data_IF_927880136059
#
_entry.id   IF_927880136059
#
_cell.length_a   1.000
_cell.length_b   1.000
_cell.length_c   1.000
_cell.angle_alpha   90.00
_cell.angle_beta   90.00
_cell.angle_gamma   90.00
#
_symmetry.space_group_name_H-M   'P 1'
#
loop_
_entity.id
_entity.type
_entity.pdbx_description
1 polymer ?
#
# COMPACT_ATOMS: atom_id res chain seq x y z
N UNK A 1 1.58 3.12 -32.13
CA UNK A 1 0.07 2.56 -31.38
C UNK A 1 -0.84 3.89 -31.65
N UNK A 2 -1.99 3.50 -32.17
CA UNK A 2 -3.05 5.04 -32.35
C UNK A 2 -2.73 5.97 -31.45
N UNK A 3 -3.19 5.54 -29.93
CA UNK A 3 -2.62 6.45 -28.79
C UNK A 3 -1.55 6.25 -28.06
N UNK A 4 -0.14 6.86 -27.94
CA UNK A 4 1.28 6.40 -27.06
C UNK A 4 0.81 6.41 -25.95
N UNK A 5 -0.75 7.06 -25.04
CA UNK A 5 -0.73 7.70 -23.90
C UNK A 5 -0.96 5.88 -23.43
N UNK A 6 -1.35 5.06 -23.84
CA UNK A 6 -2.07 3.84 -23.41
C UNK A 6 -0.74 3.16 -22.98
N UNK A 7 0.53 3.42 -23.73
CA UNK A 7 1.84 2.51 -23.37
C UNK A 7 1.84 2.31 -21.53
N UNK A 8 2.09 0.92 -21.32
CA UNK A 8 2.54 1.35 -20.02
C UNK A 8 1.03 1.31 -19.18
N UNK A 9 -0.10 1.22 -19.38
CA UNK A 9 -1.09 1.65 -18.61
C UNK A 9 -1.21 0.65 -17.80
N UNK A 10 -1.45 -0.38 -17.81
CA UNK A 10 -1.48 -1.38 -17.12
C UNK A 10 -0.44 -1.41 -15.64
N UNK A 11 0.73 -1.00 -15.53
CA UNK A 11 1.62 -0.46 -14.83
C UNK A 11 1.31 0.53 -13.79
N UNK A 12 0.55 1.76 -14.82
CA UNK A 12 0.27 2.81 -13.86
C UNK A 12 -1.14 2.20 -12.93
N UNK A 13 -1.91 1.03 -13.36
CA UNK A 13 -2.69 0.73 -12.43
C UNK A 13 -2.72 0.07 -11.04
N UNK A 14 -1.27 -0.49 -11.45
CA UNK A 14 -0.76 -0.92 -10.21
C UNK A 14 -1.08 -0.25 -8.94
N UNK A 15 -0.52 1.46 -8.83
CA UNK A 15 -1.13 1.98 -7.41
C UNK A 15 -2.51 1.97 -6.93
N UNK A 16 -2.99 2.13 -8.56
CA UNK A 16 -4.42 2.53 -8.44
C UNK A 16 -5.03 0.68 -7.96
N UNK A 17 -5.28 -1.03 -7.77
CA UNK A 17 -4.76 -1.50 -7.51
C UNK A 17 -4.83 -1.90 -6.29
N UNK A 18 -3.93 -1.35 -5.58
CA UNK A 18 -3.35 -1.28 -4.40
C UNK A 18 -4.32 -0.27 -3.60
N UNK A 19 -4.50 0.87 -3.66
CA UNK A 19 -5.72 1.88 -3.03
C UNK A 19 -7.19 1.24 -3.19
N UNK A 20 -6.99 0.73 -4.55
CA UNK A 20 -8.86 -0.16 -4.76
C UNK A 20 -8.26 -0.96 -3.41
N UNK A 21 -7.73 -2.19 -3.34
CA UNK A 21 -7.64 -3.09 -2.34
C UNK A 21 -7.46 -2.37 -0.93
N UNK A 22 -6.77 -1.68 -0.47
CA UNK A 22 -7.06 -1.01 1.03
C UNK A 22 -8.40 -0.06 1.19
N UNK A 23 -8.87 0.22 0.45
CA UNK A 23 -10.07 1.40 0.42
C UNK A 23 -10.97 -0.01 0.56
N UNK A 24 -11.25 -0.59 -0.11
CA UNK A 24 -12.37 -1.73 -0.24
C UNK A 24 -12.58 -2.84 0.73
N UNK A 25 -10.99 -3.16 1.33
CA UNK A 25 -10.93 -3.81 2.45
C UNK A 25 -11.61 -3.07 3.97
N UNK A 26 -10.81 -1.86 4.27
CA UNK A 26 -10.77 -1.14 5.60
C UNK A 26 -12.92 -0.48 5.03
N UNK A 27 -13.49 -0.26 4.05
CA UNK A 27 -14.98 0.14 3.95
C UNK A 27 -15.75 -0.69 4.12
N UNK A 28 -15.18 -2.32 3.92
CA UNK A 28 -16.53 -3.40 4.44
C UNK A 28 -16.64 -3.80 5.33
N UNK A 29 -15.56 -3.38 6.57
CA UNK A 29 -15.64 -4.31 8.01
C UNK A 29 -15.73 -3.48 9.26
N UNK A 30 -16.44 -3.67 9.95
CA UNK A 30 -17.58 -3.12 10.84
C UNK A 30 -16.44 -2.91 12.01
N UNK A 31 -15.50 -3.63 12.52
CA UNK A 31 -15.02 -3.76 13.37
C UNK A 31 -14.11 -2.45 13.89
N UNK A 32 -13.63 -1.71 13.51
CA UNK A 32 -13.10 -0.50 13.83
C UNK A 32 -14.42 0.57 13.94
N UNK A 33 -15.16 0.61 13.08
CA UNK A 33 -16.38 1.65 14.12
C UNK A 33 -16.77 1.18 15.45
N UNK A 34 -16.56 0.12 16.02
CA UNK A 34 -16.85 -0.11 17.65
C UNK A 34 -15.92 0.74 17.99
N UNK A 35 -14.88 1.08 17.80
CA UNK A 35 -13.80 2.45 18.62
C UNK A 35 -13.92 3.99 18.08
N UNK A 36 -14.96 3.89 17.21
CA UNK A 36 -15.42 5.71 16.29
C UNK A 36 -14.59 5.52 15.98
N UNK A 37 -13.72 5.12 15.27
CA UNK A 37 -12.58 5.04 13.75
C UNK A 37 -13.69 4.84 12.75
N UNK A 38 -13.46 5.55 12.19
CA UNK A 38 -14.45 6.43 10.62
C UNK A 38 -13.64 5.78 9.25
N UNK A 39 -13.61 5.64 8.36
CA UNK A 39 -13.18 5.02 6.97
C UNK A 39 -11.75 5.75 6.51
N UNK A 40 -11.69 7.16 6.93
CA UNK A 40 -10.44 7.82 6.53
C UNK A 40 -9.47 7.53 7.81
N UNK A 41 -9.86 7.18 9.11
CA UNK A 41 -9.01 6.80 10.15
C UNK A 41 -8.41 5.57 10.30
N UNK A 42 -9.34 4.83 9.11
CA UNK A 42 -8.72 2.90 9.22
C UNK A 42 -7.98 3.46 8.18
N UNK A 43 -7.97 3.60 6.75
CA UNK A 43 -7.30 4.06 5.71
C UNK A 43 -6.10 4.43 5.80
N UNK A 44 -5.78 5.49 7.19
CA UNK A 44 -4.84 6.12 7.85
C UNK A 44 -4.14 5.00 8.93
N UNK A 45 -4.87 4.28 9.45
CA UNK A 45 -4.11 3.65 10.65
C UNK A 45 -3.58 2.04 9.58
N UNK A 46 -4.28 1.76 8.19
CA UNK A 46 -3.79 1.04 7.99
C UNK A 46 -2.18 1.51 7.43
N UNK A 47 -2.30 2.29 6.45
CA UNK A 47 -0.95 3.23 6.39
C UNK A 47 0.02 3.44 7.43
N UNK A 48 -0.39 3.87 8.53
CA UNK A 48 0.59 3.95 9.56
C UNK A 48 1.34 2.51 10.01
N UNK A 49 0.56 1.69 9.88
CA UNK A 49 1.05 -0.05 10.14
C UNK A 49 1.87 -0.32 9.24
N UNK A 50 1.22 -0.10 8.11
CA UNK A 50 2.44 -0.28 6.77
C UNK A 50 4.01 0.30 7.01
N UNK A 51 3.95 1.51 7.24
CA UNK A 51 4.74 2.83 7.36
C UNK A 51 6.04 1.99 8.81
N UNK A 52 5.17 1.17 9.70
CA UNK A 52 5.59 0.60 10.91
C UNK A 52 6.09 -0.83 10.81
N UNK A 53 5.80 -1.75 9.55
CA UNK A 53 6.36 -3.11 9.21
C UNK A 53 7.27 -2.59 8.20
N UNK A 54 7.40 -1.76 7.48
CA UNK A 54 8.36 -1.10 6.36
C UNK A 54 9.62 -1.08 7.55
N UNK A 55 9.64 0.34 8.37
CA UNK A 55 10.55 0.65 9.05
C UNK A 55 10.91 -0.90 9.69
N UNK A 56 10.82 -1.81 9.98
CA UNK A 56 11.07 -3.61 10.95
C UNK A 56 11.54 -4.13 9.69
N UNK A 57 10.80 -3.69 8.72
CA UNK A 57 11.75 -4.67 7.73
C UNK A 57 12.78 -3.91 6.98
N UNK A 58 13.03 -2.81 7.18
CA UNK A 58 14.22 -2.01 6.49
C UNK A 58 15.35 -2.19 7.50
N UNK A 59 15.31 -2.83 8.77
CA UNK A 59 16.15 -2.67 9.46
C UNK A 59 16.41 -4.13 9.96
N UNK A 60 15.83 -4.99 8.95
CA UNK A 60 15.48 -6.84 9.15
C UNK A 60 15.63 -7.46 10.56
N UNK A 61 14.24 -6.50 11.05
CA UNK A 61 13.92 -6.57 12.22
C UNK A 61 12.95 -7.49 12.65
N UNK A 62 12.82 -8.46 13.41
CA UNK A 62 11.48 -9.41 13.77
C UNK A 62 10.46 -8.23 14.03
N UNK A 63 8.83 -8.25 13.34
CA UNK A 63 7.62 -7.77 13.36
C UNK A 63 6.51 -8.81 13.54
N UNK A 64 6.44 -9.08 15.35
CA UNK A 64 5.03 -9.93 15.42
C UNK A 64 4.01 -9.12 15.47
N UNK A 65 2.82 -9.90 15.44
CA UNK A 65 1.56 -9.37 15.77
C UNK A 65 1.77 -8.61 17.01
N UNK A 66 2.03 -8.69 18.20
CA UNK A 66 2.61 -8.25 19.64
C UNK A 66 2.98 -6.81 18.76
N UNK A 67 4.24 -6.63 18.42
CA UNK A 67 4.48 -5.51 18.03
C UNK A 67 4.04 -4.44 17.28
N UNK A 68 3.10 -5.13 16.19
CA UNK A 68 1.91 -4.18 15.83
C UNK A 68 0.97 -3.31 16.76
N UNK A 69 0.37 -4.52 17.60
CA UNK A 69 -0.46 -4.47 18.62
C UNK A 69 0.04 -3.08 19.48
N UNK A 70 1.49 -3.30 20.04
CA UNK A 70 1.83 -2.65 21.04
C UNK A 70 1.96 -1.06 20.25
N UNK A 71 2.58 -0.68 18.54
CA UNK A 71 2.47 0.23 18.27
C UNK A 71 0.86 0.64 17.70
N UNK A 72 -0.04 -0.02 17.49
CA UNK A 72 -1.29 0.85 17.31
C UNK A 72 -2.06 1.61 19.20
N UNK A 73 -1.43 0.55 20.07
CA UNK A 73 -1.56 0.99 21.40
C UNK A 73 -0.74 2.67 21.83
N UNK A 74 -0.11 2.69 21.57
CA UNK A 74 0.95 3.84 21.52
C UNK A 74 0.65 4.95 20.42
N UNK A 75 0.33 4.66 19.48
CA UNK A 75 -0.76 5.27 18.21
C UNK A 75 -2.33 6.27 19.36
N UNK A 76 -2.78 5.09 20.15
CA UNK A 76 -3.86 5.39 20.47
C UNK A 76 -3.82 6.08 21.78
N UNK A 77 -3.04 5.89 22.66
CA UNK A 77 -2.85 6.27 23.58
C UNK A 77 -1.87 7.81 23.42
N UNK A 78 -1.38 8.03 22.78
CA UNK A 78 -0.52 9.55 22.62
C UNK A 78 -1.42 10.41 21.88
N UNK A 79 -2.19 9.63 20.45
CA UNK A 79 -2.15 10.53 19.10
C UNK A 79 -3.76 10.03 19.03
N UNK A 80 -4.21 9.06 18.60
CA UNK A 80 -5.58 9.18 18.22
C UNK A 80 -6.37 9.47 19.03
N UNK A 81 -6.33 8.70 20.77
CA UNK A 81 -7.14 9.49 21.64
C UNK A 81 -8.80 8.49 21.40
N UNK A 82 -8.64 7.17 20.76
CA UNK A 82 -9.91 6.50 20.83
C UNK A 82 -10.30 5.36 22.23
N UNK A 83 -9.38 5.52 22.79
CA UNK A 83 -9.90 5.16 24.13
C UNK A 83 -10.04 3.34 23.79
N UNK A 84 -8.87 2.87 23.13
CA UNK A 84 -9.29 1.03 22.70
C UNK A 84 -9.12 0.53 23.66
N UNK A 85 -9.51 -0.53 24.37
CA UNK A 85 -9.87 -1.11 25.38
C UNK A 85 -8.66 -2.18 25.36
N UNK A 86 -7.37 -2.09 26.35
CA UNK A 86 -5.84 -2.83 26.66
C UNK A 86 -5.89 -4.59 25.95
N UNK A 87 -6.81 -5.01 26.12
CA UNK A 87 -7.32 -6.21 25.73
C UNK A 87 -7.91 -6.01 24.20
N UNK A 88 -7.75 -5.39 23.72
CA UNK A 88 -8.46 -5.17 22.07
C UNK A 88 -7.60 -5.03 20.83
N UNK A 89 -6.32 -4.49 21.36
CA UNK A 89 -5.05 -4.32 20.61
C UNK A 89 -4.41 -5.40 19.89
N UNK A 90 -4.64 -6.49 20.08
CA UNK A 90 -4.55 -7.51 19.27
C UNK A 90 -5.41 -7.82 18.75
N UNK A 91 -6.49 -7.89 18.83
CA UNK A 91 -7.77 -7.92 17.98
C UNK A 91 -7.58 -6.64 16.89
N UNK A 92 -7.47 -5.70 17.17
CA UNK A 92 -7.27 -5.06 16.42
C UNK A 92 -6.04 -4.76 15.03
N UNK A 93 -5.08 -5.52 15.91
CA UNK A 93 -3.39 -5.46 14.98
C UNK A 93 -3.87 -6.85 14.21
N UNK A 94 -4.23 -7.73 14.93
CA UNK A 94 -4.90 -9.06 14.01
C UNK A 94 -5.98 -9.03 12.66
N UNK A 95 -7.25 -7.81 12.66
CA UNK A 95 -7.65 -7.60 11.55
C UNK A 95 -7.15 -6.63 10.89
N UNK A 96 -5.83 -5.66 11.15
CA UNK A 96 -5.59 -4.84 10.03
C UNK A 96 -4.51 -5.86 9.38
N UNK A 97 -3.79 -6.91 9.85
CA UNK A 97 -2.58 -7.26 9.31
C UNK A 97 -3.59 -8.09 8.55
N UNK A 98 -4.72 -9.43 8.95
CA UNK A 98 -5.56 -10.60 7.82
C UNK A 98 -6.20 -10.51 6.85
N UNK A 99 -7.21 -9.40 7.67
CA UNK A 99 -8.15 -9.16 6.88
C UNK A 99 -8.27 -7.78 5.81
N UNK A 100 -7.18 -6.78 6.38
CA UNK A 100 -6.74 -6.00 5.69
C UNK A 100 -5.50 -6.04 4.84
N UNK A 101 -4.68 -6.46 5.46
CA UNK A 101 -3.34 -6.37 4.35
C UNK A 101 -2.93 -7.73 3.58
N UNK A 102 -3.58 -8.97 4.68
CA UNK A 102 -3.29 -10.32 3.90
C UNK A 102 -4.39 -10.87 2.63
N UNK A 103 -5.55 -10.04 2.73
CA UNK A 103 -6.87 -10.40 2.64
C UNK A 103 -7.54 -11.76 2.86
N UNK A 104 -7.57 -12.37 4.40
CA UNK A 104 -7.64 -13.38 5.07
C UNK A 104 -6.97 -14.72 4.33
N UNK A 105 -5.36 -14.56 3.93
CA UNK A 105 -4.84 -15.22 3.29
C UNK A 105 -5.08 -15.78 1.61
N UNK A 106 -6.59 -15.10 1.19
CA UNK A 106 -6.53 -15.32 -0.64
C UNK A 106 -5.42 -14.50 -1.25
N UNK A 107 -5.18 -14.77 -2.60
CA UNK A 107 -4.75 -13.99 -2.85
C UNK A 107 -6.02 -12.88 -3.67
N UNK A 108 -5.14 -11.46 -3.96
CA UNK A 108 -6.30 -10.43 -4.68
C UNK A 108 -5.72 -9.97 -6.16
N UNK A 109 -6.33 -10.52 -6.65
CA UNK A 109 -6.32 -9.61 -8.28
C UNK A 109 -7.46 -8.27 -8.15
N UNK A 110 -6.95 -7.53 -9.42
CA UNK A 110 -7.51 -6.75 -10.00
C UNK A 110 -6.79 -6.83 -11.36
N UNK A 111 -8.27 -6.22 -11.96
CA UNK A 111 -7.95 -6.43 -13.54
C UNK A 111 -7.88 -5.09 -14.38
N UNK A 112 -7.04 -5.38 -15.07
CA UNK A 112 -6.48 -4.14 -15.94
C UNK A 112 -6.24 -4.98 -17.42
N UNK A 113 -6.24 -3.83 -18.14
CA UNK A 113 -6.06 -4.29 -20.06
C UNK A 113 -4.78 -3.46 -20.16
N UNK A 114 -3.64 -4.46 -20.88
CA UNK A 114 -2.42 -4.27 -21.15
C UNK A 114 -2.94 -4.01 -22.99
N UNK A 115 -2.69 -2.64 -23.53
CA UNK A 115 -2.94 -1.91 -24.91
C UNK A 115 -2.66 -2.46 -25.90
N UNK A 116 -1.02 -2.71 -25.44
CA UNK A 116 0.14 -3.27 -26.00
C UNK A 116 -0.21 -4.24 -26.76
N UNK A 117 0.01 -5.37 -25.68
CA UNK A 117 -0.59 -7.07 -26.03
C UNK A 117 -1.99 -7.50 -26.36
N UNK A 118 -2.69 -6.60 -26.01
CA UNK A 118 -4.62 -6.28 -26.78
C UNK A 118 -5.00 -7.31 -25.34
N UNK A 119 -4.29 -7.79 -24.44
CA UNK A 119 -4.95 -8.87 -23.61
C UNK A 119 -5.40 -7.91 -21.89
N UNK A 120 -6.38 -8.86 -21.16
CA UNK A 120 -6.58 -8.65 -20.03
C UNK A 120 -5.44 -8.95 -18.78
N UNK A 121 -4.71 -8.07 -18.17
CA UNK A 121 -3.63 -8.80 -17.29
C UNK A 121 -4.01 -8.53 -15.78
N UNK A 122 -3.36 -9.28 -14.89
CA UNK A 122 -4.40 -9.50 -13.64
C UNK A 122 -3.18 -9.48 -12.91
N UNK A 123 -3.32 -7.84 -11.90
CA UNK A 123 -2.63 -7.39 -11.00
C UNK A 123 -2.78 -8.35 -9.65
N UNK A 124 -2.00 -8.96 -9.32
CA UNK A 124 -2.08 -9.32 -8.11
C UNK A 124 -1.14 -8.59 -6.77
N UNK A 125 -2.23 -7.85 -5.93
CA UNK A 125 -2.37 -7.06 -4.74
C UNK A 125 -1.26 -7.89 -3.84
N UNK A 126 0.03 -7.61 -3.02
CA UNK A 126 0.31 -8.30 -1.71
C UNK A 126 1.04 -7.32 -1.48
N UNK A 127 0.96 -6.90 -0.25
CA UNK A 127 2.14 -5.39 0.03
C UNK A 127 2.71 -6.42 1.17
N UNK A 128 2.38 -6.75 2.51
CA UNK A 128 2.84 -7.85 2.85
C UNK A 128 3.00 -9.38 2.94
N UNK A 129 4.22 -9.82 3.78
CA UNK A 129 4.01 -11.39 3.62
C UNK A 129 4.61 -11.74 4.98
N UNK A 130 4.15 -12.71 5.51
CA UNK A 130 5.21 -13.37 6.82
C UNK A 130 6.09 -14.66 6.75
N UNK A 131 6.56 -15.02 7.84
CA UNK A 131 7.87 -16.07 8.16
C UNK A 131 7.72 -16.59 9.35
N UNK A 132 7.71 -18.08 9.36
CA UNK A 132 8.20 -18.43 10.63
C UNK A 132 9.39 -17.96 11.40
N UNK A 133 9.66 -16.96 12.53
CA UNK A 133 10.72 -17.13 13.18
C UNK A 133 10.67 -17.61 15.08
N UNK A 134 11.80 -18.10 15.29
CA UNK A 134 11.76 -18.84 16.62
C UNK A 134 12.75 -17.63 17.31
N UNK A 135 11.40 -17.07 18.29
CA UNK A 135 11.23 -16.40 19.60
C UNK A 135 11.79 -17.13 20.78
N UNK A 136 12.72 -17.67 21.65
CA UNK A 136 12.71 -18.30 22.80
C UNK A 136 12.34 -19.84 22.09
N UNK A 137 10.53 -20.44 23.10
CA UNK A 137 10.78 -21.45 22.80
C UNK A 137 9.50 -21.67 22.24
N UNK A 138 9.37 -20.57 21.23
CA UNK A 138 7.93 -20.08 20.08
C UNK A 138 8.29 -20.34 18.96
N UNK A 139 7.71 -20.31 18.22
CA UNK A 139 7.53 -20.27 16.83
C UNK A 139 6.52 -19.20 16.38
N UNK A 140 7.07 -18.06 16.15
CA UNK A 140 5.94 -17.06 15.85
C UNK A 140 6.01 -16.59 14.80
N UNK A 141 5.41 -15.91 13.99
CA UNK A 141 4.89 -15.06 12.97
C UNK A 141 5.65 -13.67 12.70
N UNK A 142 6.44 -13.38 11.93
CA UNK A 142 7.17 -12.54 11.42
C UNK A 142 6.66 -11.92 10.32
N UNK A 143 6.27 -10.67 10.31
CA UNK A 143 5.53 -9.74 9.36
C UNK A 143 6.72 -8.54 8.12
N UNK A 144 7.04 -9.20 6.96
CA UNK A 144 7.47 -8.20 6.50
C UNK A 144 7.31 -7.55 5.16
N UNK A 145 7.62 -6.37 4.29
CA UNK A 145 7.74 -5.99 3.28
C UNK A 145 7.92 -6.85 2.23
N UNK A 146 6.84 -6.55 1.56
CA UNK A 146 6.94 -7.29 -0.30
C UNK A 146 8.25 -6.52 -0.66
N UNK A 147 8.42 -6.55 -1.80
CA UNK A 147 9.01 -5.70 -3.03
C UNK A 147 7.85 -4.25 -3.52
N UNK A 148 6.55 -5.10 -3.90
CA UNK A 148 5.63 -4.39 -4.51
C UNK A 148 5.16 -3.25 -2.86
N UNK A 149 4.98 -3.97 -1.68
CA UNK A 149 4.79 -2.90 -0.77
C UNK A 149 5.77 -1.96 -0.51
N UNK A 150 6.88 -2.31 -0.25
CA UNK A 150 8.13 -0.72 -0.69
C UNK A 150 7.91 0.26 -1.75
N UNK A 151 7.65 -0.58 -2.93
CA UNK A 151 8.00 0.20 -4.39
C UNK A 151 6.05 1.39 -4.18
N UNK A 152 5.26 1.21 -3.48
CA UNK A 152 4.47 1.58 -3.08
C UNK A 152 4.63 2.47 -2.25
N UNK A 153 5.32 2.54 -0.68
CA UNK A 153 5.52 3.14 0.59
C UNK A 153 6.39 4.37 -0.10
N UNK A 154 7.29 4.08 -1.01
CA UNK A 154 8.27 4.53 -1.46
C UNK A 154 7.72 6.07 -2.72
N UNK A 155 6.24 5.52 -3.27
CA UNK A 155 5.61 6.54 -4.01
C UNK A 155 4.86 7.21 -3.22
N UNK A 156 4.87 6.93 -2.12
CA UNK A 156 4.00 8.06 -1.03
C UNK A 156 4.66 8.98 -0.19
N UNK A 157 6.30 8.39 -0.39
CA UNK A 157 6.94 9.14 0.41
C UNK A 157 7.63 11.03 -0.52
N UNK A 158 7.18 11.10 -1.52
CA UNK A 158 7.69 11.62 -2.36
C UNK A 158 8.22 13.14 -1.66
N UNK A 159 9.37 13.30 -1.78
CA UNK A 159 10.13 14.87 -1.73
C UNK A 159 9.63 15.25 -2.18
N UNK A 160 8.86 16.25 -2.17
CA UNK A 160 8.43 17.45 -2.52
C UNK A 160 8.92 18.30 -2.81
N UNK A 161 10.06 18.70 -2.70
CA UNK A 161 10.57 20.79 -3.20
C UNK A 161 11.77 19.92 -4.21
N UNK A 162 12.48 18.91 -4.34
CA UNK A 162 13.02 18.59 -5.41
C UNK A 162 12.49 17.62 -6.78
N UNK A 163 10.97 17.13 -6.08
CA UNK A 163 10.12 16.41 -7.61
C UNK A 163 9.43 17.69 -8.01
N UNK A 164 8.53 18.72 -7.53
CA UNK A 164 8.07 19.78 -7.80
C UNK A 164 8.61 20.00 -9.07
N UNK A 165 10.20 20.76 -8.69
CA UNK A 165 11.19 21.32 -10.22
C UNK A 165 11.00 20.18 -11.18
N UNK A 166 11.27 18.76 -10.84
CA UNK A 166 11.26 17.75 -11.44
C UNK A 166 10.22 17.24 -12.36
N UNK A 167 9.11 17.53 -11.80
CA UNK A 167 7.63 17.38 -12.41
C UNK A 167 7.66 18.40 -13.80
N UNK A 168 7.76 19.79 -13.47
CA UNK A 168 7.47 21.01 -14.86
C UNK A 168 7.99 20.57 -15.50
N UNK A 169 9.94 20.31 -15.11
CA UNK A 169 10.55 19.62 -16.26
C UNK A 169 10.31 18.66 -17.05
N UNK A 170 9.53 17.68 -16.72
CA UNK A 170 9.23 16.29 -16.87
C UNK A 170 8.01 16.73 -18.22
N UNK A 171 6.91 17.27 -17.51
CA UNK A 171 5.49 17.94 -18.49
C UNK A 171 6.19 18.78 -19.78
N UNK A 172 7.61 19.91 -19.35
CA UNK A 172 7.88 20.31 -20.60
C UNK A 172 8.41 19.03 -21.38
N UNK A 173 9.28 18.77 -21.00
CA UNK A 173 9.90 17.23 -22.10
C UNK A 173 8.87 16.34 -22.53
N UNK A 174 8.10 16.14 -22.39
CA UNK A 174 6.69 15.14 -22.64
C UNK A 174 6.02 16.45 -23.31
N UNK A 175 5.68 17.37 -23.53
CA UNK A 175 5.22 17.67 -24.82
C UNK A 175 6.36 18.70 -25.59
N UNK A 176 7.31 18.58 -25.30
CA UNK A 176 8.31 18.88 -26.86
C UNK A 176 8.25 17.56 -27.55
N UNK A 177 8.54 16.24 -27.28
CA UNK A 177 8.17 15.36 -27.50
C UNK A 177 6.82 15.26 -28.44
N UNK A 178 5.81 15.44 -27.71
CA UNK A 178 4.70 15.31 -28.61
C UNK A 178 4.72 16.41 -29.61
N UNK A 179 5.11 17.40 -29.45
CA UNK A 179 4.95 18.53 -30.32
C UNK A 179 5.42 17.67 -31.69
N UNK A 180 7.27 17.59 -31.35
CA UNK A 180 7.77 17.01 -32.32
C UNK A 180 7.46 15.89 -33.36
N UNK A 181 6.64 14.55 -32.55
CA UNK A 181 6.19 13.59 -33.11
C UNK A 181 4.60 14.27 -33.92
N UNK A 182 4.23 15.05 -33.41
CA UNK A 182 3.48 15.64 -34.41
C UNK A 182 3.45 16.31 -35.78
N UNK A 183 4.49 16.97 -35.26
CA UNK A 183 5.63 17.62 -36.74
C UNK A 183 5.99 16.84 -37.30
N UNK A 184 6.28 15.27 -37.12
CA UNK A 184 6.98 14.67 -38.30
C UNK A 184 5.83 13.54 -38.10
N UNK A 185 4.56 13.78 -38.44
CA UNK A 185 3.32 13.09 -39.06
C UNK A 185 2.83 13.92 -39.73
N UNK A 186 3.30 14.84 -39.97
CA UNK A 186 2.43 15.93 -40.63
C UNK A 186 3.26 16.27 -42.31
N UNK A 187 4.31 15.48 -42.07
CA UNK A 187 5.41 16.12 -43.18
C UNK A 187 5.33 14.32 -44.31
#
# INVERSE_FOLDING_TARGET
MIYDFLKDFHRRTEIVAIVDFITTRVSRKIKLREYDIDGAEAINLVMLVLCFIMEKSLVEEVCTKNDVAGFIRRLDVDYIKKNIPDEEYLNVADFLIKDCLQNSGVPHYFRTFNFETKKEEKINVKLIDDKRVAIGNESVYSYYMTPQGYKFMFNTLEIEDALKVSIEQFKLSLSIKKRNFNAARNN
#
